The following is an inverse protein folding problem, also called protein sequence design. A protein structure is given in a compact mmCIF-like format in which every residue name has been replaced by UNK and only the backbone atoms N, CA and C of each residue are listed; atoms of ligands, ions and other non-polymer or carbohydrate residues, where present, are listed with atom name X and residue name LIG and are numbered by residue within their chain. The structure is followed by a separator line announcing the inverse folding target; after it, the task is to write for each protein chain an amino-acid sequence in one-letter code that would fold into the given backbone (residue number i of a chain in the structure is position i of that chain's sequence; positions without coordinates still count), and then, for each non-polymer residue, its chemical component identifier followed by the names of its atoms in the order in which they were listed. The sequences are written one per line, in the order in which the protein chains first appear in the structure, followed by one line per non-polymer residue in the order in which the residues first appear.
data_IF_866558363917
#
_entry.id   IF_866558363917
#
_cell.length_a   1.000
_cell.length_b   1.000
_cell.length_c   1.000
_cell.angle_alpha   90.00
_cell.angle_beta   90.00
_cell.angle_gamma   90.00
#
_symmetry.space_group_name_H-M   'P 1'
#
loop_
_entity.id
_entity.type
_entity.pdbx_description
1 polymer ?
#
# COMPACT_ATOMS: atom_id res chain seq x y z
N UNK A 1 -14.72 8.81 26.26
CA UNK A 1 -13.89 8.32 25.53
C UNK A 1 -12.82 7.37 26.28
N UNK A 2 -12.79 6.20 25.87
CA UNK A 2 -11.83 4.99 26.29
C UNK A 2 -10.64 5.66 27.49
N UNK A 3 -10.82 5.10 28.33
CA UNK A 3 -9.49 5.59 29.57
C UNK A 3 -8.10 4.49 29.48
N UNK A 4 -8.45 3.44 27.75
CA UNK A 4 -7.20 2.60 27.39
C UNK A 4 -6.64 3.28 26.19
N UNK A 5 -7.03 4.61 25.75
CA UNK A 5 -6.40 4.99 24.41
C UNK A 5 -4.92 5.97 24.97
N UNK A 6 -3.97 5.81 24.13
CA UNK A 6 -3.30 6.84 24.26
C UNK A 6 -3.09 8.21 23.97
N UNK A 7 -2.82 8.92 24.84
CA UNK A 7 -3.38 10.75 24.67
C UNK A 7 -2.70 11.32 22.90
N UNK A 8 -1.97 10.25 22.02
CA UNK A 8 -2.02 10.84 20.50
C UNK A 8 -3.25 10.17 20.01
N UNK A 9 -4.06 8.92 20.40
CA UNK A 9 -5.13 8.30 19.46
C UNK A 9 -6.62 8.81 20.25
N UNK A 10 -5.92 9.90 21.28
CA UNK A 10 -7.16 10.57 21.61
C UNK A 10 -7.71 12.07 21.37
N UNK A 11 -6.64 12.39 20.41
CA UNK A 11 -6.83 13.73 20.07
C UNK A 11 -6.77 13.89 18.47
N UNK A 12 -6.91 12.84 18.10
CA UNK A 12 -6.64 11.79 16.82
C UNK A 12 -7.82 12.64 16.01
N UNK A 13 -7.91 13.36 14.88
CA UNK A 13 -8.97 13.92 13.89
C UNK A 13 -8.73 12.75 12.89
N UNK A 14 -9.52 11.79 12.87
CA UNK A 14 -9.55 10.74 11.74
C UNK A 14 -9.74 11.18 10.08
N UNK A 15 -9.28 10.12 9.12
CA UNK A 15 -8.99 10.93 7.64
C UNK A 15 -10.57 10.85 7.34
N UNK A 16 -11.41 11.93 6.71
CA UNK A 16 -12.54 12.04 5.73
C UNK A 16 -12.39 11.54 4.68
N UNK A 17 -13.01 10.40 4.25
CA UNK A 17 -13.15 10.16 2.56
C UNK A 17 -14.07 10.68 1.63
N UNK A 18 -13.62 10.76 0.87
CA UNK A 18 -14.28 11.76 -0.02
C UNK A 18 -15.71 10.98 -0.56
N UNK A 19 -17.07 11.93 -0.80
CA UNK A 19 -17.85 11.23 -1.20
C UNK A 19 -18.34 10.11 -2.14
N UNK A 20 -18.69 8.79 -1.86
CA UNK A 20 -19.00 7.80 -3.27
C UNK A 20 -20.37 7.11 -3.43
N UNK A 21 -20.54 8.43 -4.22
CA UNK A 21 -22.23 7.87 -4.75
C UNK A 21 -22.52 6.10 -5.22
N UNK A 22 -23.55 6.08 -5.23
CA UNK A 22 -23.92 4.58 -4.98
C UNK A 22 -25.21 4.22 -5.84
N UNK A 23 -24.67 4.84 -7.30
CA UNK A 23 -25.48 5.11 -8.43
C UNK A 23 -25.24 4.12 -9.45
N UNK A 24 -26.59 3.19 -10.10
CA UNK A 24 -26.39 2.57 -11.08
C UNK A 24 -25.71 3.58 -11.99
N UNK A 25 -24.17 2.65 -13.25
CA UNK A 25 -23.71 3.49 -14.33
C UNK A 25 -23.23 4.54 -13.84
N UNK A 26 -22.86 5.17 -13.00
CA UNK A 26 -21.93 6.10 -12.58
C UNK A 26 -20.65 6.18 -13.15
N UNK A 27 -20.39 7.39 -13.29
CA UNK A 27 -18.44 7.35 -14.65
C UNK A 27 -17.90 8.03 -13.41
N UNK A 28 -17.18 7.09 -12.83
CA UNK A 28 -16.66 7.30 -11.23
C UNK A 28 -15.16 7.73 -12.05
N UNK A 29 -14.80 9.50 -11.36
CA UNK A 29 -13.46 9.68 -11.50
C UNK A 29 -13.05 10.47 -10.45
N UNK A 30 -13.42 10.31 -9.50
CA UNK A 30 -12.82 10.78 -7.90
C UNK A 30 -12.30 10.32 -7.38
N UNK A 31 -11.34 9.25 -7.23
CA UNK A 31 -10.22 8.46 -6.51
C UNK A 31 -9.06 7.60 -7.35
N UNK A 32 -8.73 8.81 -8.80
CA UNK A 32 -8.01 8.76 -9.51
C UNK A 32 -7.45 7.27 -9.87
N UNK A 33 -7.92 6.22 -10.19
CA UNK A 33 -8.57 5.16 -10.74
C UNK A 33 -7.78 5.22 -11.97
N UNK A 34 -7.22 3.92 -12.67
CA UNK A 34 -6.75 4.17 -13.90
C UNK A 34 -8.33 3.73 -14.60
N UNK A 35 -8.88 4.21 -15.66
CA UNK A 35 -9.99 3.66 -16.68
C UNK A 35 -9.66 2.79 -17.52
N UNK A 36 -8.21 1.74 -17.54
CA UNK A 36 -8.22 0.91 -18.19
C UNK A 36 -7.98 -0.04 -17.17
N UNK A 37 -8.17 -1.67 -17.74
CA UNK A 37 -7.70 -2.74 -16.80
C UNK A 37 -6.40 -3.00 -16.38
N UNK A 38 -6.40 -3.98 -15.04
CA UNK A 38 -4.94 -4.17 -15.25
C UNK A 38 -4.09 -4.66 -16.56
N UNK A 39 -2.57 -4.72 -16.72
CA UNK A 39 -1.92 -5.43 -17.82
C UNK A 39 -2.37 -7.41 -17.74
N UNK A 40 -3.24 -7.64 -18.91
CA UNK A 40 -3.00 -9.04 -19.22
C UNK A 40 -2.16 -9.92 -18.48
N UNK A 41 -0.77 -9.65 -18.64
CA UNK A 41 0.61 -10.41 -18.04
C UNK A 41 0.40 -10.32 -16.52
N UNK A 42 -0.41 -9.24 -15.87
CA UNK A 42 -0.55 -8.70 -14.40
C UNK A 42 -1.67 -10.38 -14.44
N UNK A 43 -3.05 -10.04 -14.74
CA UNK A 43 -4.05 -10.73 -14.51
C UNK A 43 -3.20 -12.32 -14.67
N UNK A 44 -2.97 -13.12 -15.52
CA UNK A 44 -2.58 -14.13 -15.41
C UNK A 44 -1.61 -14.70 -15.00
N UNK A 45 -0.73 -13.80 -14.35
CA UNK A 45 0.47 -14.41 -12.81
C UNK A 45 -0.36 -14.30 -11.81
N UNK A 46 -1.39 -13.43 -11.57
CA UNK A 46 -2.54 -13.44 -10.69
C UNK A 46 -3.12 -14.66 -10.63
N UNK A 47 -3.88 -14.92 -11.61
CA UNK A 47 -4.32 -16.34 -11.58
C UNK A 47 -3.33 -17.89 -11.94
N UNK A 48 -2.13 -18.12 -11.98
CA UNK A 48 -1.67 -18.70 -11.70
C UNK A 48 -1.21 -19.48 -10.18
N UNK A 49 -1.21 -17.70 -9.87
CA UNK A 49 -1.16 -18.07 -7.83
C UNK A 49 -1.96 -18.38 -7.34
N UNK A 50 -3.74 -18.22 -8.02
CA UNK A 50 -4.64 -18.77 -6.86
C UNK A 50 -4.22 -20.10 -7.17
N UNK A 51 -3.80 -20.87 -6.17
CA UNK A 51 -4.02 -22.32 -5.99
C UNK A 51 -3.75 -22.92 -4.67
N UNK A 52 -3.10 -24.44 -4.49
CA UNK A 52 -3.24 -25.04 -3.40
C UNK A 52 -1.82 -23.89 -2.55
N UNK A 53 -1.04 -23.32 -2.98
CA UNK A 53 -0.04 -22.31 -2.45
C UNK A 53 -0.37 -20.93 -1.77
N UNK A 54 -1.34 -20.96 -1.61
CA UNK A 54 -1.85 -19.74 -0.63
C UNK A 54 -2.33 -20.20 0.69
N UNK A 55 -2.12 -21.20 0.91
CA UNK A 55 -1.69 -21.64 3.01
C UNK A 55 -0.43 -21.25 2.98
N UNK A 56 0.37 -21.07 2.19
CA UNK A 56 1.57 -20.37 2.53
C UNK A 56 2.08 -19.43 2.87
N UNK A 57 2.68 -18.54 3.50
CA UNK A 57 3.40 -17.13 3.90
C UNK A 57 4.39 -16.92 2.24
N UNK A 58 4.21 -15.41 1.65
CA UNK A 58 4.88 -15.25 0.65
C UNK A 58 6.44 -15.04 0.90
N UNK A 59 7.18 -14.55 0.21
CA UNK A 59 8.42 -14.27 0.39
C UNK A 59 8.31 -13.13 1.17
N UNK A 60 8.85 -12.65 2.66
CA UNK A 60 8.80 -12.11 3.48
C UNK A 60 9.41 -10.85 3.29
N UNK A 61 10.51 -10.74 2.77
CA UNK A 61 11.45 -9.75 1.72
C UNK A 61 11.23 -9.02 0.30
N UNK A 62 10.18 -9.47 -0.26
CA UNK A 62 9.82 -9.65 -1.66
C UNK A 62 10.95 -9.23 -2.74
N UNK A 63 11.79 -10.21 -2.65
CA UNK A 63 13.15 -9.90 -3.21
C UNK A 63 13.16 -9.98 -4.31
N UNK A 64 12.19 -10.89 -5.09
CA UNK A 64 12.23 -10.62 -6.70
C UNK A 64 11.34 -9.68 -7.13
N UNK A 65 10.59 -8.84 -6.58
CA UNK A 65 9.90 -8.03 -6.96
C UNK A 65 10.81 -6.67 -6.93
N UNK A 66 11.89 -6.47 -5.84
CA UNK A 66 12.78 -5.66 -5.62
C UNK A 66 13.84 -5.31 -6.49
N UNK A 67 13.73 -6.63 -7.51
CA UNK A 67 14.76 -6.96 -8.11
C UNK A 67 14.55 -6.42 -9.43
N UNK A 68 13.03 -6.60 -9.50
CA UNK A 68 12.36 -6.10 -10.79
C UNK A 68 12.16 -4.72 -10.84
N UNK A 69 12.21 -4.15 -10.09
CA UNK A 69 11.86 -2.51 -9.67
C UNK A 69 12.97 -1.92 -9.52
N UNK A 70 13.88 -2.58 -9.49
CA UNK A 70 15.91 -2.18 -9.39
C UNK A 70 16.22 -2.21 -10.77
N UNK A 71 15.85 -2.96 -11.54
CA UNK A 71 16.40 -3.17 -12.84
C UNK A 71 15.49 -2.43 -13.64
N UNK A 72 14.63 -2.08 -13.35
CA UNK A 72 13.80 -1.10 -14.36
C UNK A 72 13.99 0.19 -14.12
N UNK A 73 14.06 1.05 -12.57
CA UNK A 73 15.05 2.13 -12.59
C UNK A 73 16.29 2.33 -12.25
N UNK A 74 17.16 1.26 -12.58
CA UNK A 74 18.86 1.59 -12.74
C UNK A 74 19.05 2.04 -11.29
N UNK A 75 18.64 1.16 -10.35
CA UNK A 75 18.76 1.34 -8.92
C UNK A 75 19.23 0.23 -8.40
N UNK A 76 20.30 0.31 -7.00
CA UNK A 76 20.59 -1.42 -6.69
C UNK A 76 19.05 -1.67 -5.83
N UNK A 77 19.22 -2.93 -5.44
CA UNK A 77 18.58 -3.67 -4.81
C UNK A 77 18.09 -3.50 -3.09
N UNK A 78 19.16 -3.08 -2.75
CA UNK A 78 19.13 -2.26 -1.46
C UNK A 78 18.61 -1.21 -1.23
N UNK A 79 18.25 -0.22 -2.39
CA UNK A 79 17.41 1.04 -2.21
C UNK A 79 16.20 0.97 -3.12
N UNK A 80 15.51 -0.17 -2.51
CA UNK A 80 13.96 -0.53 -2.66
C UNK A 80 13.88 -0.93 -1.78
N UNK A 81 12.42 -0.51 -0.96
CA UNK A 81 11.06 -0.93 -0.15
C UNK A 81 10.25 -1.39 -0.47
N UNK A 82 9.57 -2.54 -0.44
CA UNK A 82 8.29 -2.51 -0.76
C UNK A 82 7.09 -2.33 0.44
N UNK A 83 5.92 -1.63 0.15
CA UNK A 83 5.19 -1.70 1.16
C UNK A 83 4.18 -1.93 0.52
N UNK A 84 2.98 -2.34 1.26
CA UNK A 84 1.45 -2.82 1.01
C UNK A 84 0.63 -1.59 0.75
N UNK A 85 1.09 -0.43 -0.38
CA UNK A 85 1.02 0.79 -0.92
C UNK A 85 1.75 1.79 0.21
N UNK A 86 1.66 2.82 -0.88
CA UNK A 86 2.56 4.13 -0.51
C UNK A 86 2.20 4.62 0.82
N UNK A 87 0.81 4.31 0.91
CA UNK A 87 0.53 5.22 3.10
C UNK A 87 1.20 4.37 3.93
N UNK A 88 1.31 2.86 3.59
CA UNK A 88 2.15 2.08 4.41
C UNK A 88 3.58 2.71 4.98
N UNK A 89 4.63 2.62 3.23
CA UNK A 89 5.58 3.45 3.46
C UNK A 89 5.71 4.90 4.21
N UNK A 90 5.14 5.19 3.70
CA UNK A 90 5.21 7.07 4.03
C UNK A 90 4.33 7.02 5.78
N UNK A 91 4.29 5.61 6.37
CA UNK A 91 3.34 5.51 7.86
C UNK A 91 5.00 5.35 8.55
N UNK A 92 5.40 4.37 7.67
CA UNK A 92 7.13 3.92 8.20
C UNK A 92 8.03 4.87 8.40
N UNK A 93 8.25 5.94 7.29
CA UNK A 93 8.84 6.78 7.35
C UNK A 93 8.36 8.30 8.11
N UNK A 94 7.27 8.13 8.26
CA UNK A 94 6.63 9.10 9.26
C UNK A 94 7.19 8.68 11.00
N UNK A 95 6.98 7.48 11.16
CA UNK A 95 7.44 6.73 12.20
C UNK A 95 8.80 6.49 12.42
N UNK A 96 9.77 6.41 11.48
CA UNK A 96 10.93 6.05 11.64
C UNK A 96 11.93 7.37 11.60
N UNK A 97 11.23 8.41 11.31
CA UNK A 97 12.40 9.34 10.97
C UNK A 97 11.76 11.26 11.85
N UNK A 98 10.03 11.06 12.03
CA UNK A 98 9.71 12.26 12.99
C UNK A 98 8.80 12.34 13.94
N UNK A 99 9.27 10.96 14.35
CA UNK A 99 8.34 10.26 16.00
C UNK A 99 9.71 10.31 16.99
N UNK A 100 10.00 11.68 16.89
CA UNK A 100 10.90 11.75 18.20
C UNK A 100 10.79 12.92 18.83
N UNK A 101 11.32 13.42 19.97
CA UNK A 101 11.37 14.53 20.71
C UNK A 101 12.25 15.65 19.96
N UNK A 102 12.56 17.08 21.27
CA UNK A 102 13.26 18.03 20.71
C UNK A 102 14.25 16.90 20.42
N UNK A 103 15.10 18.04 19.31
CA UNK A 103 16.79 17.71 18.95
C UNK A 103 17.44 17.18 20.39
#
# INVERSE_FOLDING_TARGET
MSKFWSPFVKDLVPYVPGEQPKLAKLVKLNTNENPYGPSPKAIAAMQAEVNDNLRLYPDPNSDRLKQAVADYYGVQTSQVFVGNGSDEVLAHAFHGLFQHGQP
#
